data_IF_774669233100
#
_entry.id   IF_774669233100
#
_cell.length_a   1.000
_cell.length_b   1.000
_cell.length_c   1.000
_cell.angle_alpha   90.00
_cell.angle_beta   90.00
_cell.angle_gamma   90.00
#
_symmetry.space_group_name_H-M   'P 1'
#
loop_
_entity.id
_entity.type
_entity.pdbx_description
1 polymer ?
#
# COMPACT_ATOMS: atom_id res chain seq x y z
N UNK A 1 12.55 5.51 13.00
CA UNK A 1 11.24 4.41 12.51
C UNK A 1 9.81 5.77 12.29
N UNK A 2 8.78 5.33 11.45
CA UNK A 2 7.86 6.20 10.55
C UNK A 2 6.37 4.90 10.31
N UNK A 3 6.16 5.38 11.19
CA UNK A 3 4.33 4.40 11.25
C UNK A 3 3.80 5.29 10.00
N UNK A 4 2.89 3.96 9.22
CA UNK A 4 2.43 5.02 8.18
C UNK A 4 0.95 4.13 8.33
N UNK A 5 -0.25 4.41 8.31
CA UNK A 5 -1.42 3.96 8.41
C UNK A 5 -2.23 4.56 6.96
N UNK A 6 -2.97 3.70 5.92
CA UNK A 6 -3.59 4.60 5.30
C UNK A 6 -4.70 3.58 4.73
N UNK A 7 -6.00 4.44 3.95
CA UNK A 7 -7.10 3.58 3.58
C UNK A 7 -7.34 4.14 2.58
N UNK A 8 -7.95 2.86 1.62
CA UNK A 8 -8.67 2.92 0.03
C UNK A 8 -9.93 2.18 -0.03
N UNK A 9 -10.41 2.22 -1.06
CA UNK A 9 -11.83 1.45 -1.50
C UNK A 9 -11.01 0.48 -2.17
N UNK A 10 -12.47 -0.68 -2.61
CA UNK A 10 -11.79 -1.64 -2.87
C UNK A 10 -13.32 -1.97 -3.58
N UNK A 11 -13.46 -2.47 -5.36
CA UNK A 11 -14.09 -2.18 -5.79
C UNK A 11 -15.07 -4.11 -5.51
N UNK A 12 -16.43 -3.71 -5.40
CA UNK A 12 -16.82 -4.92 -5.00
C UNK A 12 -16.98 -6.16 -5.41
N UNK A 13 -17.07 -5.97 -7.11
CA UNK A 13 -16.86 -6.89 -7.31
C UNK A 13 -15.44 -7.75 -7.75
N UNK A 14 -14.64 -7.32 -7.31
CA UNK A 14 -13.14 -7.38 -7.59
C UNK A 14 -12.03 -7.75 -6.09
N UNK A 15 -13.26 -7.96 -5.09
CA UNK A 15 -13.07 -8.66 -3.51
C UNK A 15 -12.18 -9.43 -3.70
N UNK A 16 -12.93 -10.92 -4.23
CA UNK A 16 -12.15 -12.75 -4.78
C UNK A 16 -10.94 -12.46 -5.26
N UNK A 17 -10.62 -11.32 -6.16
CA UNK A 17 -9.87 -11.54 -7.05
C UNK A 17 -8.46 -10.84 -6.63
N UNK A 18 -9.14 -9.85 -5.74
CA UNK A 18 -7.46 -8.89 -4.69
C UNK A 18 -7.21 -9.83 -3.93
N UNK A 19 -7.84 -10.61 -2.96
CA UNK A 19 -7.59 -11.15 -2.14
C UNK A 19 -6.44 -12.38 -2.82
N UNK A 20 -7.04 -12.94 -3.68
CA UNK A 20 -6.30 -14.16 -4.09
C UNK A 20 -5.09 -13.56 -4.80
N UNK A 21 -5.37 -12.03 -5.33
CA UNK A 21 -4.05 -12.22 -6.24
C UNK A 21 -2.25 -11.53 -5.18
N UNK A 22 -3.51 -11.53 -3.49
CA UNK A 22 -2.55 -11.24 -2.53
C UNK A 22 -2.37 -12.32 -1.48
N UNK A 23 -2.77 -13.33 -2.08
CA UNK A 23 -2.27 -14.63 -1.59
C UNK A 23 -1.07 -14.98 -1.97
N UNK A 24 -0.56 -14.42 -3.39
CA UNK A 24 0.52 -14.92 -3.52
C UNK A 24 1.04 -13.36 -4.32
N UNK A 25 1.91 -12.74 -3.52
CA UNK A 25 2.53 -11.27 -4.22
C UNK A 25 3.91 -11.79 -4.41
N UNK A 26 4.36 -11.40 -5.40
CA UNK A 26 5.33 -11.71 -6.64
C UNK A 26 6.52 -11.45 -5.74
N UNK A 27 7.79 -12.57 -6.02
CA UNK A 27 8.88 -12.32 -5.09
C UNK A 27 9.85 -10.86 -5.19
N UNK A 28 9.77 -10.65 -6.69
CA UNK A 28 10.13 -9.34 -6.98
C UNK A 28 9.44 -8.10 -5.87
N UNK A 29 8.27 -8.42 -5.99
CA UNK A 29 7.59 -7.23 -5.52
C UNK A 29 7.80 -7.12 -3.64
N UNK A 30 7.90 -8.14 -3.07
CA UNK A 30 8.56 -8.24 -1.89
C UNK A 30 9.77 -7.97 -1.63
N UNK A 31 10.95 -8.01 -2.55
CA UNK A 31 11.93 -7.37 -2.49
C UNK A 31 12.10 -6.23 -2.72
N UNK A 32 11.61 -5.44 -3.39
CA UNK A 32 11.59 -4.03 -3.78
C UNK A 32 11.13 -3.28 -2.61
N UNK A 33 10.03 -3.88 -1.37
CA UNK A 33 9.50 -3.69 -0.39
C UNK A 33 10.45 -3.29 0.91
N UNK A 34 11.18 -4.22 0.50
CA UNK A 34 12.49 -4.20 1.88
C UNK A 34 13.24 -3.56 1.82
N UNK A 35 13.60 -3.59 0.04
CA UNK A 35 14.93 -2.35 -0.05
C UNK A 35 14.40 -1.03 -0.01
N UNK A 36 13.38 -1.22 0.24
CA UNK A 36 12.77 0.56 0.40
C UNK A 36 12.77 0.69 1.40
N UNK A 37 13.13 -0.13 2.57
CA UNK A 37 12.92 0.34 3.93
C UNK A 37 11.57 0.07 4.39
N UNK A 38 11.04 -0.66 4.05
CA UNK A 38 9.37 -0.92 4.28
C UNK A 38 9.19 -2.28 5.12
N UNK A 39 8.41 -2.32 6.40
CA UNK A 39 8.91 -3.50 7.35
C UNK A 39 7.63 -3.39 7.41
N UNK A 40 6.71 -5.11 8.24
CA UNK A 40 5.71 -4.81 9.12
C UNK A 40 4.02 -4.51 7.56
N UNK A 41 4.53 -4.33 7.09
CA UNK A 41 3.50 -4.07 5.90
C UNK A 41 2.60 -4.99 5.80
N UNK A 42 0.89 -4.34 6.25
CA UNK A 42 -0.01 -5.21 6.55
C UNK A 42 -1.52 -4.57 5.81
N UNK A 43 -2.04 -5.72 5.07
CA UNK A 43 -3.17 -4.84 4.50
C UNK A 43 -4.44 -5.32 5.46
N UNK A 44 -5.70 -5.03 5.78
CA UNK A 44 -6.52 -5.09 6.65
C UNK A 44 -8.12 -5.14 5.26
N UNK A 45 -8.81 -5.97 5.36
CA UNK A 45 -9.89 -5.40 4.14
C UNK A 45 -11.40 -5.63 5.53
N UNK A 46 -12.32 -4.51 5.46
CA UNK A 46 -13.76 -4.53 6.10
C UNK A 46 -14.53 -4.24 4.78
N UNK A 47 -15.55 -5.35 4.82
CA UNK A 47 -16.20 -4.80 3.16
C UNK A 47 -15.66 -4.29 1.92
N UNK A 48 -15.77 -3.16 1.45
CA UNK A 48 -15.20 -2.44 0.28
C UNK A 48 -13.76 -1.49 0.50
N UNK A 49 -13.59 -1.63 2.03
CA UNK A 49 -12.60 -0.82 2.18
C UNK A 49 -11.08 -1.64 2.90
N UNK A 50 -10.05 -1.17 2.15
CA UNK A 50 -8.77 -1.58 2.75
C UNK A 50 -8.33 -0.59 3.63
N UNK A 51 -7.54 -1.39 4.79
CA UNK A 51 -6.76 -0.59 5.85
C UNK A 51 -5.45 -1.25 6.04
N UNK A 52 -4.16 -0.67 5.37
CA UNK A 52 -2.83 -0.55 5.57
C UNK A 52 -2.07 -0.03 6.41
N UNK A 53 -1.01 -1.16 6.83
CA UNK A 53 -0.39 -0.49 7.74
C UNK A 53 1.31 -0.44 7.24
N UNK A 54 2.36 0.20 7.35
CA UNK A 54 3.50 -0.20 7.57
C UNK A 54 4.46 0.39 7.97
N UNK A 55 5.94 0.04 8.63
CA UNK A 55 6.81 0.79 8.93
C UNK A 55 7.96 1.12 8.29
N UNK A 56 8.56 2.16 8.48
CA UNK A 56 9.22 2.71 7.55
C UNK A 56 11.04 3.32 8.22
N UNK A 57 11.70 2.28 7.72
CA UNK A 57 12.85 2.51 8.79
C UNK A 57 14.15 2.81 8.31
N UNK A 58 13.84 3.51 6.91
CA UNK A 58 15.06 4.27 6.41
C UNK A 58 15.03 5.71 6.66
N UNK A 59 16.10 6.69 6.10
CA UNK A 59 16.22 7.86 6.04
C UNK A 59 16.18 9.14 5.52
N UNK A 60 15.25 8.60 3.80
CA UNK A 60 14.70 9.42 2.93
C UNK A 60 13.68 9.02 2.41
N UNK A 61 12.25 9.50 3.13
CA UNK A 61 11.14 8.23 2.73
C UNK A 61 10.84 8.53 1.55
N UNK A 62 10.68 10.15 1.17
CA UNK A 62 10.02 10.40 -0.33
C UNK A 62 11.35 10.27 -1.25
N UNK A 63 12.32 9.55 -1.30
CA UNK A 63 13.46 9.35 -2.05
C UNK A 63 13.26 7.85 -2.39
N UNK A 64 12.87 6.83 -1.33
CA UNK A 64 12.89 5.44 -1.36
C UNK A 64 11.06 5.05 -1.62
N UNK A 65 10.17 5.95 -1.74
CA UNK A 65 9.23 5.88 -2.18
C UNK A 65 8.88 6.22 -3.74
N UNK A 66 9.82 7.62 -4.28
CA UNK A 66 10.10 7.14 -5.62
C UNK A 66 10.56 6.25 -6.37
N UNK A 67 11.58 5.73 -5.54
CA UNK A 67 12.50 3.90 -6.09
C UNK A 67 11.76 3.45 -6.12
N UNK A 68 10.96 2.98 -5.18
CA UNK A 68 9.62 2.08 -5.35
C UNK A 68 8.77 2.07 -6.64
N UNK A 69 8.29 3.60 -6.60
CA UNK A 69 7.43 3.86 -8.13
C UNK A 69 8.03 4.08 -9.44
N UNK A 70 9.74 3.92 -9.45
CA UNK A 70 10.20 3.73 -10.51
C UNK A 70 10.46 1.99 -10.76
N UNK A 71 10.41 1.36 -9.59
CA UNK A 71 11.09 0.04 -10.05
C UNK A 71 9.68 -0.92 -10.75
N UNK A 72 10.08 -1.64 -12.08
CA UNK A 72 9.46 -2.25 -12.75
C UNK A 72 8.67 -2.87 -13.11
N UNK A 73 8.99 -4.13 -12.15
CA UNK A 73 7.80 -5.00 -11.36
C UNK A 73 6.60 -4.46 -10.50
N UNK A 74 7.17 -3.51 -9.55
CA UNK A 74 6.25 -2.91 -8.90
C UNK A 74 5.06 -2.05 -9.45
N UNK A 75 5.38 -1.77 -10.83
CA UNK A 75 4.79 -1.07 -11.83
C UNK A 75 3.76 -2.26 -12.16
N UNK A 76 4.38 -2.93 -13.00
CA UNK A 76 3.26 -4.04 -13.59
C UNK A 76 2.38 -4.76 -11.97
N UNK A 77 2.67 -4.74 -11.02
CA UNK A 77 1.83 -5.10 -10.00
C UNK A 77 0.85 -3.85 -10.15
N UNK A 78 1.16 -2.94 -10.03
CA UNK A 78 0.11 -2.03 -9.65
C UNK A 78 -1.02 -1.78 -11.21
N UNK A 79 -0.60 -1.95 -12.43
CA UNK A 79 -1.43 -1.88 -13.57
C UNK A 79 -2.64 -3.09 -13.13
N UNK A 80 -2.48 -4.05 -12.07
CA UNK A 80 -3.44 -5.07 -11.62
C UNK A 80 -3.90 -4.86 -10.56
N UNK A 81 -3.32 -4.18 -9.34
CA UNK A 81 -4.48 -3.75 -8.52
C UNK A 81 -5.05 -2.84 -8.61
N UNK A 82 -4.63 -1.27 -9.15
CA UNK A 82 -5.62 0.44 -9.54
C UNK A 82 -6.69 -0.11 -9.61
N UNK A 83 -6.60 -0.88 -10.69
CA UNK A 83 -8.58 -1.02 -11.41
C UNK A 83 -9.39 -1.55 -10.60
N UNK A 84 -8.93 -2.78 -9.66
CA UNK A 84 -9.60 -3.05 -8.65
C UNK A 84 -9.72 -2.38 -7.34
N UNK A 85 -9.14 -1.30 -7.13
CA UNK A 85 -9.29 -0.17 -6.14
C UNK A 85 -9.93 1.04 -6.60
N UNK A 86 -10.60 1.59 -5.44
CA UNK A 86 -11.65 3.10 -5.53
C UNK A 86 -10.81 3.61 -4.36
N UNK A 87 -10.21 4.82 -5.04
CA UNK A 87 -9.56 5.81 -4.00
C UNK A 87 -10.71 6.53 -3.68
N UNK A 88 -10.55 7.08 -2.14
CA UNK A 88 -11.38 7.78 -1.31
C UNK A 88 -11.48 9.44 -2.26
N UNK A 89 -12.48 9.85 -2.11
CA UNK A 89 -12.70 11.30 -3.26
C UNK A 89 -12.33 12.28 -1.52
N UNK A 90 -12.15 11.98 -0.42
CA UNK A 90 -11.48 12.46 0.28
C UNK A 90 -9.50 12.38 0.36
N UNK A 91 -9.39 11.94 -0.59
CA UNK A 91 -7.62 11.97 -0.50
C UNK A 91 -7.11 13.12 -1.01
N UNK A 92 -5.96 13.44 -0.26
CA UNK A 92 -5.20 14.94 -1.05
C UNK A 92 -4.58 14.65 -2.49
N UNK A 93 -4.48 16.00 -2.87
CA UNK A 93 -3.78 15.81 -4.47
C UNK A 93 -2.71 14.85 -4.80
N UNK A 94 -2.81 13.86 -5.71
CA UNK A 94 -1.79 13.26 -5.82
C UNK A 94 -1.41 11.71 -4.80
N UNK A 95 -2.47 11.75 -4.38
CA UNK A 95 -2.75 10.65 -3.13
C UNK A 95 -3.86 9.18 -4.04
N UNK A 96 -3.19 8.24 -4.45
CA UNK A 96 -3.86 7.42 -4.45
C UNK A 96 -4.43 6.14 -2.94
N UNK A 97 -3.46 6.35 -2.23
CA UNK A 97 -4.15 5.72 -0.80
C UNK A 97 -3.90 6.79 -0.34
N UNK A 98 -5.60 7.32 0.69
CA UNK A 98 -5.48 7.83 1.43
C UNK A 98 -5.37 7.70 3.17
N UNK A 99 -4.16 8.81 3.13
CA UNK A 99 -2.98 8.52 4.14
C UNK A 99 -4.02 8.72 5.88
N UNK A 100 -3.96 8.47 6.66
CA UNK A 100 -4.59 8.76 8.01
C UNK A 100 -3.55 9.15 9.26
N UNK A 101 -4.10 9.91 9.96
CA UNK A 101 -3.00 10.71 10.84
C UNK A 101 -3.07 9.18 11.94
N UNK A 102 -2.00 9.58 12.24
CA UNK A 102 -1.92 8.87 13.64
C UNK A 102 -2.36 10.04 15.21
N UNK A 103 -3.30 8.85 15.42
CA UNK A 103 -3.91 10.03 16.88
C UNK A 103 -3.07 9.33 18.40
N UNK A 104 -2.78 8.06 18.31
CA UNK A 104 -2.57 7.40 19.24
C UNK A 104 -1.57 5.88 19.17
N UNK A 105 -0.33 6.01 19.82
CA UNK A 105 0.57 4.90 19.62
C UNK A 105 1.22 4.96 21.34
N UNK A 106 1.49 3.45 21.23
CA UNK A 106 2.05 3.33 22.57
C UNK A 106 3.02 1.96 22.52
N UNK A 107 3.97 1.45 22.99
CA UNK A 107 5.21 0.22 22.56
C UNK A 107 4.25 -0.85 23.77
#
# INVERSE_FOLDING_TARGET
>A
MRRVGQIIGLQPDQIEAYERLHAAVWPEVLATIHACNIRNYSIFRHGEQLFAYFEYVGDDYEADMAKMAADAKTREWWTWTEPMQAPLETRAPGEWWTKMKEVFHTD
#
